data_IF_541512026716
#
_entry.id   IF_541512026716
#
_cell.length_a   1.000
_cell.length_b   1.000
_cell.length_c   1.000
_cell.angle_alpha   90.00
_cell.angle_beta   90.00
_cell.angle_gamma   90.00
#
_symmetry.space_group_name_H-M   'P 1'
#
loop_
_entity.id
_entity.type
_entity.pdbx_description
1 polymer ?
#
# COMPACT_ATOMS: atom_id res chain seq x y z
N UNK A 1 16.20 17.73 11.10
CA UNK A 1 16.22 16.41 10.55
C UNK A 1 15.04 16.25 10.66
N UNK A 2 14.34 15.45 10.04
CA UNK A 2 12.79 14.82 10.17
C UNK A 2 13.22 13.85 10.88
N UNK A 3 12.55 13.07 12.21
CA UNK A 3 12.48 12.19 12.83
C UNK A 3 11.51 10.55 12.22
N UNK A 4 11.05 10.89 11.09
CA UNK A 4 10.18 10.05 10.21
C UNK A 4 11.04 9.15 9.80
N UNK A 5 10.81 7.29 9.91
CA UNK A 5 11.34 6.60 9.23
C UNK A 5 10.98 6.70 8.16
N UNK A 6 10.23 7.26 7.26
CA UNK A 6 10.08 7.16 5.55
C UNK A 6 10.56 8.44 5.15
N UNK A 7 11.50 9.37 6.05
CA UNK A 7 12.06 10.81 5.14
C UNK A 7 13.39 10.29 4.33
N UNK A 8 13.17 11.03 3.23
CA UNK A 8 15.38 10.77 2.91
C UNK A 8 16.00 11.00 3.60
N UNK A 9 17.37 10.54 3.00
CA UNK A 9 18.33 10.85 4.16
C UNK A 9 18.86 10.00 5.60
N UNK A 10 17.78 9.43 5.79
CA UNK A 10 17.91 8.29 7.00
C UNK A 10 19.40 6.96 6.86
N UNK A 11 20.09 6.85 7.76
CA UNK A 11 20.91 5.93 7.82
C UNK A 11 20.57 4.61 7.17
N UNK A 12 19.46 4.31 7.54
CA UNK A 12 18.64 3.16 6.92
C UNK A 12 18.09 3.18 5.59
N UNK A 13 18.28 4.68 4.68
CA UNK A 13 17.87 4.71 3.78
C UNK A 13 19.19 5.59 3.09
N UNK A 14 20.49 5.19 3.47
CA UNK A 14 21.53 5.48 2.50
C UNK A 14 21.88 5.29 1.11
N UNK A 15 21.17 4.02 1.01
CA UNK A 15 21.28 3.95 -0.63
C UNK A 15 20.24 4.78 -1.65
N UNK A 16 19.35 5.07 -0.84
CA UNK A 16 18.06 5.90 -1.34
C UNK A 16 17.97 7.60 -1.89
N UNK A 17 19.33 8.33 -1.79
CA UNK A 17 19.56 9.77 -2.19
C UNK A 17 18.61 9.93 -3.67
N UNK A 18 18.11 9.29 -4.16
CA UNK A 18 17.49 9.32 -5.60
C UNK A 18 16.33 8.07 -5.61
N UNK A 19 16.20 7.00 -4.63
CA UNK A 19 15.32 5.91 -4.87
C UNK A 19 13.98 5.82 -4.08
N UNK A 20 12.59 6.56 -4.68
CA UNK A 20 11.81 6.10 -4.29
C UNK A 20 11.07 4.98 -3.32
N UNK A 21 11.62 3.70 -3.83
CA UNK A 21 11.48 2.23 -3.31
C UNK A 21 12.62 1.71 -2.65
N UNK A 22 12.73 1.02 -1.23
CA UNK A 22 13.74 0.62 -0.55
C UNK A 22 13.35 -1.11 -0.47
N UNK A 23 14.00 -1.63 -0.66
CA UNK A 23 13.22 -3.27 -0.59
C UNK A 23 13.71 -3.20 0.80
N UNK A 24 12.52 -4.04 1.63
CA UNK A 24 12.95 -4.31 3.29
C UNK A 24 13.28 -6.00 3.37
N UNK A 25 14.42 -6.43 3.67
CA UNK A 25 15.15 -7.58 3.99
C UNK A 25 14.03 -8.40 4.60
N UNK A 26 13.46 -9.78 4.00
CA UNK A 26 12.55 -11.23 4.99
C UNK A 26 13.14 -11.16 6.65
N UNK A 27 14.78 -10.76 6.64
CA UNK A 27 14.85 -11.01 8.49
C UNK A 27 14.65 -9.16 8.92
N UNK A 28 13.82 -8.78 8.22
CA UNK A 28 13.82 -7.23 8.79
C UNK A 28 12.67 -7.61 9.99
N UNK A 29 12.67 -6.56 11.10
CA UNK A 29 11.13 -7.18 11.72
C UNK A 29 10.22 -6.31 10.99
N UNK A 30 10.20 -5.13 10.26
CA UNK A 30 9.28 -4.54 9.37
C UNK A 30 8.68 -5.37 8.47
N UNK A 31 9.37 -6.61 7.98
CA UNK A 31 8.54 -7.55 7.04
C UNK A 31 7.66 -8.41 7.96
N UNK A 32 7.97 -8.80 9.26
CA UNK A 32 7.47 -9.89 9.65
C UNK A 32 6.33 -8.98 10.32
N UNK A 33 6.34 -7.53 10.43
CA UNK A 33 5.00 -6.94 11.21
C UNK A 33 4.21 -6.02 10.00
N UNK A 34 4.49 -6.48 8.72
CA UNK A 34 3.71 -6.58 7.69
C UNK A 34 2.82 -7.75 7.00
N UNK A 35 4.02 -8.56 6.95
CA UNK A 35 3.46 -10.03 6.71
C UNK A 35 2.32 -10.30 7.98
N UNK A 36 2.33 -9.76 8.96
CA UNK A 36 1.85 -10.79 10.20
C UNK A 36 0.14 -9.66 10.08
N UNK A 37 0.49 -8.38 9.65
CA UNK A 37 -1.00 -7.22 9.13
C UNK A 37 -1.10 -8.03 7.81
N UNK A 38 -0.79 -8.41 6.82
CA UNK A 38 -1.39 -8.67 5.40
C UNK A 38 -1.84 -10.21 5.68
N UNK A 39 -1.71 -11.21 6.77
CA UNK A 39 -2.16 -12.34 6.50
C UNK A 39 -3.37 -12.46 7.64
N UNK A 40 -3.31 -11.65 8.86
CA UNK A 40 -4.21 -11.55 9.26
C UNK A 40 -6.06 -10.94 8.47
N UNK A 41 -5.18 -9.45 7.75
CA UNK A 41 -6.23 -9.14 6.82
C UNK A 41 -6.67 -10.22 5.86
N UNK A 42 -6.21 -11.27 5.60
CA UNK A 42 -6.96 -12.51 4.47
C UNK A 42 -7.80 -13.07 4.87
N UNK A 43 -9.19 -12.98 4.73
CA UNK A 43 -10.01 -12.92 5.53
C UNK A 43 -11.10 -13.75 4.53
N UNK A 44 -11.40 -13.65 3.26
CA UNK A 44 -11.78 -14.30 2.25
C UNK A 44 -11.54 -15.74 2.38
N UNK A 45 -12.68 -16.77 2.52
CA UNK A 45 -12.37 -18.29 3.07
C UNK A 45 -12.26 -18.56 1.19
N UNK A 46 -12.31 -18.51 0.45
CA UNK A 46 -12.71 -18.91 -0.96
C UNK A 46 -11.46 -18.91 -1.84
N UNK A 47 -10.48 -17.71 -1.40
CA UNK A 47 -9.16 -17.39 -1.36
C UNK A 47 -8.07 -18.16 -1.31
N UNK A 48 -7.31 -18.47 -1.76
CA UNK A 48 -5.93 -19.08 -1.86
C UNK A 48 -4.93 -18.06 -0.91
N UNK A 49 -4.35 -19.03 0.51
CA UNK A 49 -3.62 -17.87 1.08
C UNK A 49 -2.53 -17.50 0.18
N UNK A 50 -1.74 -16.03 -0.06
CA UNK A 50 -0.33 -16.02 -1.01
C UNK A 50 0.51 -15.46 0.43
N UNK A 51 1.80 -15.90 -0.85
CA UNK A 51 3.02 -15.55 0.09
C UNK A 51 3.05 -14.07 0.20
N UNK A 52 4.11 -13.20 0.30
CA UNK A 52 4.75 -12.29 0.40
C UNK A 52 6.17 -12.38 -0.65
N UNK A 53 6.16 -11.99 -1.78
CA UNK A 53 7.48 -11.86 -2.97
C UNK A 53 8.46 -11.47 -2.49
N UNK A 54 8.04 -10.19 -1.99
CA UNK A 54 8.55 -9.15 -1.99
C UNK A 54 8.24 -7.70 -0.96
N UNK A 55 8.68 -6.78 -0.81
CA UNK A 55 8.47 -5.76 0.32
C UNK A 55 9.14 -4.37 0.20
N UNK A 56 8.48 -3.41 -0.14
CA UNK A 56 9.53 -2.27 -0.11
C UNK A 56 8.59 -1.36 0.26
N UNK A 57 9.66 -0.43 1.28
CA UNK A 57 9.32 0.85 1.72
C UNK A 57 9.32 1.65 0.84
N UNK A 58 8.07 2.41 0.85
CA UNK A 58 8.36 3.89 -0.23
C UNK A 58 8.97 5.35 0.65
N UNK A 59 9.93 5.89 -0.11
CA UNK A 59 10.26 6.80 0.58
C UNK A 59 9.87 7.83 -0.08
N UNK A 60 9.28 8.66 1.45
CA UNK A 60 8.40 10.57 1.12
C UNK A 60 9.54 11.77 1.40
N UNK A 61 8.86 12.27 0.65
CA UNK A 61 10.10 14.00 0.74
C UNK A 61 9.24 14.65 1.69
N UNK A 62 10.29 14.93 2.15
CA UNK A 62 10.08 15.51 3.74
C UNK A 62 8.77 17.24 3.27
N UNK A 63 8.06 17.72 2.94
CA UNK A 63 6.86 18.45 2.46
C UNK A 63 5.94 17.08 2.76
N UNK A 64 5.78 16.04 2.05
CA UNK A 64 4.96 15.23 2.11
C UNK A 64 4.56 14.75 3.55
N UNK A 65 5.84 14.07 4.42
CA UNK A 65 5.76 14.08 5.62
C UNK A 65 5.13 14.70 6.53
N UNK A 66 5.83 16.48 6.22
CA UNK A 66 5.33 17.36 6.80
C UNK A 66 3.90 17.71 7.02
N UNK A 67 2.99 17.51 5.92
CA UNK A 67 1.89 17.70 5.52
C UNK A 67 0.88 16.77 6.07
N UNK A 68 0.98 15.48 6.16
CA UNK A 68 0.75 14.66 7.01
C UNK A 68 0.65 14.41 8.28
N UNK A 69 1.86 14.89 8.63
CA UNK A 69 2.33 15.48 10.30
C UNK A 69 1.49 16.29 11.05
N UNK A 70 1.63 17.61 9.96
CA UNK A 70 0.29 18.96 10.30
C UNK A 70 -1.09 18.26 10.45
N UNK A 71 -1.77 17.27 9.47
CA UNK A 71 -3.05 16.91 9.37
C UNK A 71 -2.94 15.86 10.52
N UNK A 72 -2.04 15.36 11.12
CA UNK A 72 -2.42 14.23 12.27
C UNK A 72 -2.18 14.80 13.42
N UNK A 73 -1.79 16.20 13.87
CA UNK A 73 -1.92 17.15 14.97
C UNK A 73 -2.95 17.72 14.77
N UNK A 74 -3.52 17.67 14.22
CA UNK A 74 -4.99 19.30 13.59
C UNK A 74 -5.87 17.98 14.41
N UNK A 75 -5.62 16.45 13.52
CA UNK A 75 -7.12 15.74 13.94
C UNK A 75 -6.34 15.06 15.70
N UNK A 76 -5.54 15.34 16.34
CA UNK A 76 -5.21 14.96 17.34
C UNK A 76 -5.38 15.76 18.56
N UNK A 77 -5.60 16.98 17.84
CA UNK A 77 -5.72 18.21 18.97
C UNK A 77 -7.53 18.19 19.24
N UNK A 78 -8.15 17.96 18.26
CA UNK A 78 -9.74 18.24 17.88
C UNK A 78 -10.41 17.23 18.68
N UNK A 79 -9.63 15.68 18.05
CA UNK A 79 -10.30 14.43 19.30
C UNK A 79 -9.77 14.88 20.08
N UNK A 80 -8.91 15.34 21.09
CA UNK A 80 -8.76 15.49 22.04
C UNK A 80 -9.49 16.51 22.98
N UNK A 81 -10.26 17.51 22.18
CA UNK A 81 -10.90 18.40 22.85
C UNK A 81 -12.33 17.69 22.83
N UNK A 82 -12.95 16.86 21.82
CA UNK A 82 -14.01 15.83 21.99
C UNK A 82 -13.96 14.46 23.12
N UNK A 83 -13.03 14.36 23.67
CA UNK A 83 -12.52 13.06 24.95
C UNK A 83 -12.46 12.20 23.67
N UNK A 84 -12.11 11.95 22.43
CA UNK A 84 -12.35 10.89 21.58
C UNK A 84 -10.88 9.93 22.27
N UNK A 85 -10.44 9.02 23.17
CA UNK A 85 -9.38 8.47 23.49
C UNK A 85 -8.70 7.76 22.66
N UNK A 86 -8.96 7.68 21.06
CA UNK A 86 -7.78 7.57 20.04
C UNK A 86 -6.94 8.56 19.67
N UNK A 87 -7.69 9.70 19.61
CA UNK A 87 -6.51 10.90 19.16
C UNK A 87 -6.71 10.96 18.02
N UNK A 88 -5.80 10.84 16.83
CA UNK A 88 -4.93 10.63 15.76
C UNK A 88 -5.74 9.18 14.87
N UNK A 89 -5.34 8.01 15.55
CA UNK A 89 -6.17 6.45 15.45
C UNK A 89 -5.49 6.54 13.84
N UNK A 90 -4.33 6.57 13.91
CA UNK A 90 -3.12 5.87 12.88
C UNK A 90 -3.20 4.82 12.96
N UNK A 91 -3.78 4.47 11.75
CA UNK A 91 -3.32 2.78 11.05
C UNK A 91 -2.70 2.20 9.90
N UNK A 92 -2.00 1.29 9.45
CA UNK A 92 -1.69 0.58 8.77
C UNK A 92 -3.34 0.15 7.90
N UNK A 93 -3.05 0.40 6.61
CA UNK A 93 -4.58 -0.47 5.88
C UNK A 93 -4.28 -0.31 4.37
N UNK A 94 -4.41 -1.23 3.65
CA UNK A 94 -4.46 -1.83 2.37
C UNK A 94 -5.12 -1.00 1.49
N UNK A 95 -4.78 -1.08 0.58
CA UNK A 95 -5.38 -0.44 -0.91
C UNK A 95 -4.63 -1.17 -2.05
N UNK A 96 -5.81 -1.80 -2.90
CA UNK A 96 -5.21 -2.24 -4.34
C UNK A 96 -5.70 -1.50 -5.49
N UNK A 97 -5.18 -1.21 -6.84
CA UNK A 97 -5.61 -0.40 -7.35
C UNK A 97 -4.85 -0.89 -8.58
N UNK A 98 -4.98 -0.35 -9.74
CA UNK A 98 -4.87 -0.62 -11.44
C UNK A 98 -3.31 -0.88 -11.31
N UNK A 99 -2.59 -1.10 -11.82
CA UNK A 99 -1.33 -1.43 -12.69
C UNK A 99 -1.27 -1.84 -13.95
N UNK A 100 -1.04 -0.59 -14.94
CA UNK A 100 -0.40 -0.95 -16.61
C UNK A 100 0.87 -1.46 -16.95
N UNK A 101 1.51 -1.82 -15.41
CA UNK A 101 2.91 -1.90 -16.45
C UNK A 101 3.33 -3.15 -15.56
N UNK A 102 4.74 -3.61 -15.77
CA UNK A 102 5.22 -4.50 -15.17
C UNK A 102 6.21 -4.66 -13.70
N UNK A 103 5.57 -3.73 -12.83
CA UNK A 103 6.42 -3.56 -11.70
C UNK A 103 5.83 -5.06 -10.35
N UNK A 104 7.24 -5.25 -10.08
CA UNK A 104 6.98 -6.39 -8.67
C UNK A 104 7.27 -7.39 -9.87
N UNK A 105 7.46 -7.62 -11.29
CA UNK A 105 7.48 -8.72 -11.66
C UNK A 105 8.84 -9.63 -11.71
N UNK A 106 10.05 -8.63 -11.96
CA UNK A 106 11.31 -9.04 -11.80
C UNK A 106 11.50 -8.43 -10.57
N UNK A 107 11.55 -9.23 -9.41
CA UNK A 107 11.77 -8.85 -7.93
C UNK A 107 13.52 -8.02 -8.18
N UNK A 108 14.03 -8.14 -9.05
CA UNK A 108 15.61 -7.16 -9.17
C UNK A 108 15.58 -5.87 -9.45
N UNK A 109 14.10 -5.64 -10.27
CA UNK A 109 13.63 -3.97 -10.97
C UNK A 109 12.40 -3.61 -10.19
N UNK A 110 12.37 -2.50 -9.71
CA UNK A 110 11.50 -1.64 -8.99
C UNK A 110 11.52 -0.26 -9.47
N UNK A 111 11.43 -0.22 -10.67
CA UNK A 111 11.14 1.26 -11.29
C UNK A 111 9.97 1.70 -11.48
N UNK A 112 8.89 2.70 -11.31
CA UNK A 112 8.06 3.03 -11.61
C UNK A 112 8.01 3.52 -12.96
N UNK A 113 6.79 3.12 -12.82
CA UNK A 113 6.50 3.59 -15.05
C UNK A 113 5.65 5.03 -14.82
N UNK A 114 6.17 5.97 -16.05
CA UNK A 114 5.77 7.00 -16.22
C UNK A 114 4.32 7.08 -16.45
N UNK A 115 3.88 6.02 -16.75
CA UNK A 115 2.04 5.65 -17.86
C UNK A 115 0.88 6.23 -16.44
N UNK A 116 0.36 7.17 -16.85
CA UNK A 116 -0.64 8.14 -16.07
C UNK A 116 -1.93 7.28 -16.10
N UNK A 117 -1.87 5.88 -16.57
CA UNK A 117 -2.99 5.15 -16.43
C UNK A 117 -3.04 4.06 -15.01
N UNK A 118 -1.13 4.20 -14.91
CA UNK A 118 -0.75 2.89 -13.61
C UNK A 118 -1.02 3.96 -12.64
N UNK A 119 -2.10 3.96 -12.03
CA UNK A 119 -2.76 4.16 -10.45
C UNK A 119 -1.59 3.85 -8.92
N UNK A 120 -1.22 2.59 -9.60
CA UNK A 120 0.21 1.97 -8.85
C UNK A 120 0.68 2.95 -8.75
N UNK A 121 1.79 2.91 -9.66
CA UNK A 121 2.47 3.97 -9.82
C UNK A 121 2.49 5.58 -9.79
N UNK A 122 1.45 6.04 -9.95
CA UNK A 122 1.27 7.36 -9.98
C UNK A 122 1.00 7.39 -8.73
N UNK A 123 0.42 6.53 -7.35
CA UNK A 123 0.23 6.94 -6.04
C UNK A 123 1.46 6.44 -5.74
N UNK A 124 2.10 5.53 -5.81
CA UNK A 124 3.87 5.48 -4.78
C UNK A 124 4.52 6.83 -5.14
N UNK A 125 4.47 7.69 -6.69
CA UNK A 125 5.40 8.52 -6.95
C UNK A 125 4.63 10.03 -6.16
N UNK A 126 3.17 10.36 -6.44
CA UNK A 126 2.43 11.56 -6.25
C UNK A 126 1.73 11.74 -4.92
N UNK A 127 1.66 10.04 -3.88
CA UNK A 127 0.88 9.82 -3.22
C UNK A 127 -0.84 10.31 -3.67
N UNK A 128 -1.39 10.08 -3.03
CA UNK A 128 -2.93 9.79 -3.31
C UNK A 128 -4.03 11.13 -3.78
N UNK A 129 -4.76 11.51 -4.03
CA UNK A 129 -5.58 12.88 -4.66
C UNK A 129 -7.14 12.23 -4.33
N UNK A 130 -7.78 12.67 -3.35
CA UNK A 130 -8.86 12.46 -3.88
C UNK A 130 -9.97 13.23 -4.71
N UNK A 131 -9.02 14.24 -5.68
CA UNK A 131 -9.54 14.88 -6.48
C UNK A 131 -9.88 13.71 -8.10
N UNK A 132 -8.83 12.37 -7.78
CA UNK A 132 -8.75 11.24 -8.78
C UNK A 132 -10.05 10.26 -8.38
N UNK A 133 -9.54 10.27 -7.37
CA UNK A 133 -11.18 9.76 -6.56
C UNK A 133 -12.23 9.55 -7.36
N UNK A 134 -13.80 8.54 -8.05
CA UNK A 134 -14.98 8.70 -8.29
C UNK A 134 -14.59 9.05 -10.13
N UNK A 135 -13.48 8.97 -10.91
CA UNK A 135 -13.30 8.92 -12.23
C UNK A 135 -12.78 7.48 -12.84
N UNK A 136 -14.07 6.70 -12.60
CA UNK A 136 -13.93 5.06 -13.81
C UNK A 136 -14.88 4.06 -13.90
N UNK A 137 -14.40 3.31 -14.23
CA UNK A 137 -15.93 3.07 -15.14
C UNK A 137 -17.10 2.11 -14.06
N UNK A 138 -16.18 2.20 -12.83
CA UNK A 138 -17.41 1.28 -11.70
C UNK A 138 -17.54 2.28 -10.77
N UNK A 139 -18.44 3.09 -10.62
CA UNK A 139 -19.09 3.75 -9.49
C UNK A 139 -20.31 2.92 -8.74
N UNK A 140 -20.37 1.78 -9.16
CA UNK A 140 -21.25 0.88 -8.81
C UNK A 140 -20.58 0.28 -7.02
N UNK A 141 -19.21 0.87 -6.43
CA UNK A 141 -19.00 0.30 -5.31
C UNK A 141 -18.54 1.52 -4.49
N UNK A 142 -19.11 3.03 -4.61
CA UNK A 142 -18.56 4.22 -3.80
C UNK A 142 -19.62 4.00 -3.37
N UNK A 143 -19.81 3.74 -2.16
CA UNK A 143 -21.06 2.83 -1.53
C UNK A 143 -20.54 4.29 -0.40
N UNK A 144 -19.48 5.11 0.17
CA UNK A 144 -19.72 6.07 0.67
C UNK A 144 -19.45 7.61 -0.09
N UNK A 145 -19.56 7.86 -1.37
CA UNK A 145 -19.26 8.55 -2.28
C UNK A 145 -17.89 8.62 -2.86
N UNK A 146 -17.62 10.35 -2.65
CA UNK A 146 -15.86 10.40 -3.63
C UNK A 146 -14.89 10.03 -2.38
N UNK A 147 -13.99 9.70 -2.22
CA UNK A 147 -12.86 9.60 -1.11
C UNK A 147 -12.01 8.65 -1.61
N UNK A 148 -10.86 8.46 -0.67
CA UNK A 148 -9.77 7.29 -0.83
C UNK A 148 -10.39 6.24 0.06
N UNK A 149 -10.82 4.83 -0.85
CA UNK A 149 -11.10 3.34 -0.18
C UNK A 149 -9.84 2.83 0.14
N UNK A 150 -9.99 2.69 1.47
CA UNK A 150 -8.98 1.60 2.17
C UNK A 150 -9.17 0.58 3.13
N UNK A 151 -8.76 -0.62 3.30
CA UNK A 151 -9.23 -1.45 4.39
C UNK A 151 -8.53 -2.36 5.03
N UNK A 152 -8.81 -2.72 6.66
CA UNK A 152 -7.84 -3.82 7.20
C UNK A 152 -8.07 -5.20 6.62
N UNK A 153 -8.69 -5.25 5.79
CA UNK A 153 -8.86 -6.80 4.91
C UNK A 153 -8.12 -6.51 3.59
N UNK A 154 -7.02 -7.03 3.42
CA UNK A 154 -6.14 -7.54 2.70
C UNK A 154 -6.57 -8.18 1.52
N UNK A 155 -7.12 -9.37 1.82
CA UNK A 155 -7.80 -9.97 0.75
C UNK A 155 -9.05 -9.70 0.06
N UNK A 156 -9.77 -8.34 0.64
CA UNK A 156 -10.59 -7.57 -0.19
C UNK A 156 -9.77 -6.14 -1.04
N UNK A 157 -8.95 -5.73 -0.07
CA UNK A 157 -8.34 -5.12 -1.44
C UNK A 157 -7.60 -5.23 -2.70
N UNK A 158 -7.32 -7.07 -2.46
CA UNK A 158 -7.04 -7.77 -3.67
C UNK A 158 -8.05 -7.70 -4.62
N UNK A 159 -9.39 -7.36 -4.39
CA UNK A 159 -10.64 -7.55 -5.09
C UNK A 159 -10.39 -6.33 -6.43
N UNK A 160 -9.05 -5.28 -5.79
CA UNK A 160 -9.41 -3.88 -6.25
C UNK A 160 -8.15 -4.12 -6.99
N UNK A 161 -7.41 -5.32 -6.74
CA UNK A 161 -5.89 -5.16 -7.60
C UNK A 161 -6.57 -5.27 -8.91
N UNK A 162 -6.30 -4.60 -10.22
CA UNK A 162 -6.51 -4.86 -11.81
C UNK A 162 -4.77 -4.56 -12.26
N UNK A 163 -4.07 -5.78 -12.58
CA UNK A 163 -2.95 -6.03 -13.28
C UNK A 163 -3.29 -7.11 -14.54
N UNK A 164 -2.54 -7.01 -15.48
CA UNK A 164 -1.92 -8.11 -16.18
C UNK A 164 -1.90 -9.55 -16.22
N UNK A 165 -2.84 -10.63 -16.12
CA UNK A 165 -3.01 -11.75 -15.45
C UNK A 165 -2.00 -12.72 -16.54
N UNK A 166 -1.85 -12.20 -17.79
CA UNK A 166 -0.77 -13.21 -18.90
C UNK A 166 0.30 -12.76 -18.83
N UNK A 167 0.58 -11.60 -17.95
CA UNK A 167 1.91 -11.32 -17.77
C UNK A 167 2.94 -11.75 -16.52
N UNK A 168 2.10 -11.70 -15.36
CA UNK A 168 2.55 -12.25 -14.17
C UNK A 168 1.15 -12.47 -13.33
N UNK A 169 1.67 -13.93 -12.29
CA UNK A 169 0.56 -14.24 -11.38
C UNK A 169 1.13 -13.47 -9.92
N UNK A 170 1.92 -12.41 -10.02
CA UNK A 170 2.30 -11.76 -9.06
C UNK A 170 1.08 -10.78 -8.59
N UNK A 171 0.73 -9.89 -7.80
CA UNK A 171 -0.14 -9.46 -7.18
C UNK A 171 0.57 -8.31 -6.34
N UNK A 172 -0.15 -6.71 -6.24
CA UNK A 172 0.61 -6.10 -5.50
C UNK A 172 -0.63 -4.98 -4.81
N UNK A 173 -0.27 -5.29 -3.79
CA UNK A 173 -1.06 -4.39 -2.99
C UNK A 173 -0.29 -3.03 -2.33
N UNK A 174 -0.90 -1.74 -1.76
CA UNK A 174 -0.44 -0.66 -1.05
C UNK A 174 -0.49 -1.14 0.28
N UNK A 175 0.60 -0.89 1.36
CA UNK A 175 0.12 -1.06 2.99
C UNK A 175 0.21 1.02 2.93
N UNK A 176 -0.51 1.39 3.62
CA UNK A 176 -1.01 2.98 3.51
C UNK A 176 -0.71 3.53 5.25
N UNK A 177 -0.02 4.40 5.58
CA UNK A 177 -0.40 5.17 6.91
C UNK A 177 -1.73 5.64 6.89
N UNK A 178 -2.60 5.90 7.42
CA UNK A 178 -4.19 6.51 7.56
C UNK A 178 -4.04 7.11 8.60
N UNK A 179 -4.65 8.08 8.43
CA UNK A 179 -4.98 8.79 10.08
C UNK A 179 -6.77 8.80 10.15
N UNK A 180 -7.24 8.23 10.60
CA UNK A 180 -8.52 7.36 11.06
C UNK A 180 -9.54 8.36 11.57
N UNK A 181 -8.96 8.75 12.65
CA UNK A 181 -8.75 10.11 13.42
C UNK A 181 -10.27 8.96 14.38
N UNK A 182 -11.92 10.21 14.81
CA UNK A 182 -12.68 9.34 14.77
C UNK A 182 -13.91 9.24 13.59
N UNK A 183 -13.77 8.08 13.77
CA UNK A 183 -14.95 7.43 12.17
C UNK A 183 -16.38 7.56 12.57
N UNK A 184 -17.02 8.18 11.31
CA UNK A 184 -18.59 7.86 11.60
C UNK A 184 -18.89 6.33 11.05
N UNK A 185 -19.89 5.35 11.58
CA UNK A 185 -19.86 4.16 11.05
C UNK A 185 -21.18 4.40 10.40
N UNK A 186 -20.83 3.63 9.26
CA UNK A 186 -22.56 3.32 7.89
C UNK A 186 -22.71 1.66 8.20
N UNK A 187 -23.72 1.36 8.11
CA UNK A 187 -24.45 -0.17 7.59
C UNK A 187 -24.25 -0.28 6.01
N UNK A 188 -25.01 0.81 5.73
CA UNK A 188 -25.84 1.65 4.51
C UNK A 188 -25.24 2.23 3.44
N UNK A 189 -25.38 2.43 2.52
CA UNK A 189 -24.66 3.01 1.53
C UNK A 189 -24.92 4.53 1.73
N UNK A 190 -23.90 5.55 1.74
CA UNK A 190 -24.07 6.99 1.78
C UNK A 190 -23.25 7.54 0.26
N UNK A 191 -23.82 6.80 -0.78
CA UNK A 191 -22.99 7.55 -2.23
C UNK A 191 -22.69 8.73 -2.36
N UNK A 192 -23.30 9.63 -1.62
CA UNK A 192 -23.69 11.59 -2.44
C UNK A 192 -22.11 11.61 -1.21
N UNK A 193 -21.30 11.26 -0.28
CA UNK A 193 -20.31 12.08 0.38
C UNK A 193 -19.20 12.51 -0.02
N UNK A 194 -18.72 13.46 0.13
CA UNK A 194 -17.48 14.78 -0.50
C UNK A 194 -16.88 14.52 1.04
N UNK A 195 -17.08 14.34 2.00
CA UNK A 195 -16.39 14.65 3.14
C UNK A 195 -17.19 13.87 4.21
N UNK A 196 -16.14 13.43 5.93
CA UNK A 196 -16.83 12.89 6.98
C UNK A 196 -17.84 13.72 7.15
N UNK A 197 -18.91 13.13 7.81
CA UNK A 197 -20.04 13.71 8.63
C UNK A 197 -19.39 14.53 9.94
N UNK A 198 -19.90 15.74 10.27
CA UNK A 198 -19.83 16.59 11.41
C UNK A 198 -19.62 15.96 11.91
N UNK A 199 -18.49 16.30 13.11
CA UNK A 199 -17.66 15.76 14.42
C UNK A 199 -16.81 14.71 13.71
N UNK A 200 -16.88 13.98 12.93
CA UNK A 200 -16.14 13.01 12.41
C UNK A 200 -14.59 13.36 11.39
N UNK A 201 -13.31 12.19 11.21
CA UNK A 201 -12.58 12.38 9.96
C UNK A 201 -12.43 11.29 9.11
N UNK A 202 -13.12 10.47 9.43
CA UNK A 202 -13.38 9.21 8.11
C UNK A 202 -14.97 8.72 8.07
N UNK A 203 -14.76 7.72 7.76
CA UNK A 203 -15.93 6.83 7.32
C UNK A 203 -15.75 5.33 7.70
N UNK A 204 -16.53 4.73 8.62
CA UNK A 204 -16.21 3.21 8.29
C UNK A 204 -17.33 2.46 7.52
N UNK A 205 -17.35 1.60 6.77
CA UNK A 205 -18.48 1.38 6.61
C UNK A 205 -18.20 -0.51 7.67
N UNK A 206 -19.17 -0.57 8.03
CA UNK A 206 -19.02 -1.81 8.99
C UNK A 206 -20.34 -3.31 8.33
N UNK A 207 -19.37 -4.44 8.61
CA UNK A 207 -20.17 -5.57 7.81
C UNK A 207 -21.75 -5.41 8.11
N UNK A 208 -22.33 -6.33 7.51
CA UNK A 208 -23.74 -6.84 7.95
C UNK A 208 -25.60 -5.81 7.22
N UNK A 209 -24.98 -4.77 6.42
CA UNK A 209 -26.14 -4.53 5.77
C UNK A 209 -24.85 -4.84 3.86
N UNK A 210 -24.80 -3.53 3.54
CA UNK A 210 -24.67 -3.66 1.99
C UNK A 210 -22.99 -3.76 1.86
N UNK A 211 -22.65 -4.57 3.02
CA UNK A 211 -20.91 -5.03 3.32
C UNK A 211 -20.46 -6.34 3.58
N UNK A 212 -19.53 -7.11 3.45
CA UNK A 212 -19.18 -8.69 3.53
C UNK A 212 -18.18 -7.93 4.25
N UNK A 213 -17.11 -7.23 4.24
CA UNK A 213 -16.14 -6.58 4.70
C UNK A 213 -15.69 -5.14 5.19
N UNK A 214 -15.17 -4.92 6.15
CA UNK A 214 -14.73 -3.36 6.39
C UNK A 214 -14.43 -2.38 5.17
N UNK A 215 -14.49 -1.36 5.42
CA UNK A 215 -14.09 -0.73 4.52
C UNK A 215 -14.08 0.73 4.77
N UNK A 216 -12.43 1.33 5.17
CA UNK A 216 -12.47 3.08 5.55
C UNK A 216 -12.34 3.66 4.26
N UNK A 217 -12.90 5.42 4.44
CA UNK A 217 -12.61 6.02 3.84
C UNK A 217 -12.28 7.13 3.97
N UNK A 218 -11.38 7.93 3.51
CA UNK A 218 -10.97 9.00 4.22
C UNK A 218 -11.05 10.14 2.74
N UNK A 219 -11.17 11.80 3.45
CA UNK A 219 -11.81 12.59 2.10
C UNK A 219 -11.09 13.63 1.97
N UNK A 220 -9.40 13.51 2.84
CA UNK A 220 -8.49 14.38 2.50
C UNK A 220 -7.08 13.59 2.21
N UNK A 221 -6.19 14.45 1.35
CA UNK A 221 -4.80 14.16 0.54
C UNK A 221 -3.78 13.61 2.08
N UNK A 222 -3.79 14.65 3.01
CA UNK A 222 -3.31 14.55 3.96
C UNK A 222 -3.70 13.49 4.80
N UNK A 223 -4.99 12.77 5.06
CA UNK A 223 -4.73 11.69 5.62
C UNK A 223 -4.20 10.21 5.50
N UNK A 224 -3.09 10.57 4.83
CA UNK A 224 -3.38 8.77 3.91
C UNK A 224 -1.69 9.19 3.13
N UNK A 225 -0.64 8.12 3.91
CA UNK A 225 0.84 8.33 2.79
C UNK A 225 0.92 6.60 2.36
N UNK A 226 1.27 6.32 1.29
CA UNK A 226 1.30 5.23 0.87
C UNK A 226 2.67 5.18 1.54
N UNK A 227 2.94 3.51 2.43
CA UNK A 227 4.38 3.31 3.04
C UNK A 227 5.10 2.17 2.75
N UNK A 228 4.11 1.05 2.33
CA UNK A 228 4.84 0.00 1.62
C UNK A 228 4.29 -0.62 0.48
N UNK A 229 4.64 -1.33 -0.16
CA UNK A 229 4.35 -2.19 -1.16
C UNK A 229 4.61 -3.91 -1.59
N UNK A 230 3.61 -4.75 -0.73
CA UNK A 230 3.48 -5.72 -0.88
C UNK A 230 3.50 -6.46 -2.14
N UNK A 231 4.33 -6.99 -2.57
CA UNK A 231 4.26 -8.27 -4.31
C UNK A 231 4.33 -9.19 -3.43
N UNK A 232 3.16 -10.05 -3.90
CA UNK A 232 2.33 -11.52 -3.50
C UNK A 232 1.92 -12.30 -4.30
N UNK A 233 1.99 -13.51 -4.14
CA UNK A 233 1.24 -14.39 -5.33
C UNK A 233 0.94 -15.58 -4.69
N UNK A 234 1.16 -16.84 -5.36
CA UNK A 234 0.85 -18.70 -5.23
C UNK A 234 2.80 -18.72 -4.10
N UNK A 235 2.45 -19.77 -3.56
CA UNK A 235 3.34 -19.98 -3.08
C UNK A 235 4.47 -20.34 -4.16
N UNK A 236 5.50 -20.90 -3.93
CA UNK A 236 6.36 -21.63 -4.55
C UNK A 236 5.94 -23.02 -4.84
N UNK A 237 5.78 -23.58 -5.86
CA UNK A 237 5.50 -24.92 -5.95
C UNK A 237 6.83 -26.04 -5.14
N UNK A 238 6.97 -26.64 -4.56
CA UNK A 238 7.92 -27.08 -3.93
C UNK A 238 9.09 -27.98 -5.10
N UNK A 239 8.68 -28.02 -5.85
CA UNK A 239 10.06 -28.53 -7.19
C UNK A 239 10.59 -27.50 -7.74
N UNK A 240 10.28 -25.89 -7.75
CA UNK A 240 10.87 -25.08 -8.27
C UNK A 240 12.18 -24.64 -7.10
N UNK A 241 13.33 -25.30 -7.60
CA UNK A 241 14.47 -24.63 -6.63
C UNK A 241 15.24 -23.51 -7.10
N UNK A 242 14.90 -22.72 -6.13
CA UNK A 242 15.34 -21.22 -6.43
C UNK A 242 16.66 -21.25 -7.04
N UNK A 243 16.79 -20.39 -8.06
CA UNK A 243 17.66 -19.97 -8.78
C UNK A 243 18.77 -18.91 -7.69
N UNK A 244 19.64 -19.43 -7.15
CA UNK A 244 20.56 -18.84 -6.24
C UNK A 244 21.03 -17.78 -7.16
N UNK A 245 21.35 -17.06 -6.94
CA UNK A 245 22.35 -15.97 -7.15
C UNK A 245 23.93 -16.14 -6.97
N UNK A 246 24.18 -17.06 -6.66
CA UNK A 246 25.45 -17.98 -6.21
C UNK A 246 25.54 -18.83 -7.69
N UNK A 247 24.66 -19.12 -8.28
CA UNK A 247 24.84 -20.46 -9.11
C UNK A 247 24.92 -19.68 -10.72
N UNK A 248 24.12 -18.07 -10.63
CA UNK A 248 24.79 -17.43 -11.97
C UNK A 248 25.90 -16.85 -12.00
N UNK A 249 27.06 -16.45 -10.60
CA UNK A 249 27.94 -16.19 -10.45
C UNK A 249 28.83 -17.00 -11.07
N UNK A 250 28.96 -18.64 -10.14
CA UNK A 250 29.40 -19.87 -11.06
C UNK A 250 29.52 -19.99 -12.38
N UNK A 251 28.25 -19.53 -13.17
CA UNK A 251 28.05 -19.68 -14.76
C UNK A 251 28.95 -18.40 -15.46
N UNK A 252 28.95 -17.68 -14.57
CA UNK A 252 29.90 -16.53 -15.34
C UNK A 252 31.53 -16.77 -15.50
N UNK A 253 31.81 -17.15 -14.09
CA UNK A 253 33.16 -18.08 -13.82
C UNK A 253 33.29 -19.24 -14.87
N UNK A 254 32.46 -20.09 -15.03
CA UNK A 254 33.07 -20.84 -16.47
C UNK A 254 33.44 -20.76 -18.20
N UNK A 255 32.73 -19.47 -18.45
CA UNK A 255 32.95 -18.52 -19.28
C UNK A 255 34.04 -17.45 -19.53
N UNK A 256 34.82 -17.53 -19.36
CA UNK A 256 36.08 -16.49 -19.04
C UNK A 256 37.66 -17.26 -19.09
N UNK A 257 37.59 -17.95 -20.58
CA UNK A 257 38.14 -18.90 -21.09
C UNK A 257 39.57 -17.47 -21.62
N UNK A 258 40.96 -17.72 -20.95
CA UNK A 258 42.04 -17.00 -21.36
C UNK A 258 42.19 -17.12 -22.99
N UNK A 259 42.02 -15.92 -24.01
CA UNK A 259 42.63 -16.02 -24.99
C UNK A 259 43.90 -15.99 -25.01
N UNK A 260 44.79 -17.35 -25.52
CA UNK A 260 46.19 -17.50 -25.44
C UNK A 260 47.27 -16.67 -26.39
N UNK A 261 47.78 -16.16 -25.76
CA UNK A 261 49.13 -15.34 -26.46
C UNK A 261 49.90 -16.12 -27.74
#
# INVERSE_FOLDING_TARGET
MSTDSFALGKPANFPATSRRLVRVDPSDKTYAEVEKLFQKGWKHREKEKPVIRALYKIISSQRSLDSYAEHKFQIQVVNQLSNYRKRANEQFLFHGTSQACSFGMNLSNATLCPIPSCSLCSIIRNSFDVQKCGYGFNHVNDRFGRGIYVTSCSSKADDYFSGNPNISDSRVLLVNRVIVGKAAKYRFNATTLTEPPCGYNSVIGIPGGDLNYEETVVYHNDAIRPAYVVIYGKAPFSGEKRLDLSSVAFLKSLFRTPLAA
#
